data_IF_086046798728
#
_entry.id   IF_086046798728
#
_cell.length_a   1.000
_cell.length_b   1.000
_cell.length_c   1.000
_cell.angle_alpha   90.00
_cell.angle_beta   90.00
_cell.angle_gamma   90.00
#
_symmetry.space_group_name_H-M   'P 1'
#
loop_
_entity.id
_entity.type
_entity.pdbx_description
1 polymer ?
#
# COMPACT_ATOMS: atom_id res chain seq x y z
N UNK A 1 7.29 -9.93 4.22
CA UNK A 1 6.24 -8.87 3.46
C UNK A 1 7.26 -7.54 3.84
N UNK A 2 7.93 -6.75 3.22
CA UNK A 2 8.19 -5.59 2.99
C UNK A 2 7.44 -4.32 2.46
N UNK A 3 6.99 -3.48 3.34
CA UNK A 3 5.82 -2.70 2.64
C UNK A 3 6.07 -1.37 2.82
N UNK A 4 6.43 -0.58 1.45
CA UNK A 4 7.02 1.17 1.63
C UNK A 4 5.88 2.01 1.75
N UNK A 5 5.70 3.05 2.72
CA UNK A 5 4.92 3.85 2.94
C UNK A 5 5.58 5.53 2.40
N UNK A 6 4.98 5.81 1.09
CA UNK A 6 5.21 7.00 0.26
C UNK A 6 4.13 8.33 0.54
N UNK A 7 4.34 9.50 0.16
CA UNK A 7 3.29 10.53 -0.17
C UNK A 7 3.98 11.95 -0.17
N UNK A 8 3.04 12.79 0.13
CA UNK A 8 3.69 14.19 0.71
C UNK A 8 4.00 14.26 1.72
N UNK A 9 4.88 15.33 2.48
CA UNK A 9 6.01 15.73 3.45
C UNK A 9 3.97 16.24 4.62
N UNK A 10 4.37 16.20 5.39
CA UNK A 10 3.42 16.46 6.70
C UNK A 10 1.78 15.62 6.56
N UNK A 11 1.74 14.64 5.39
CA UNK A 11 0.60 13.68 5.30
C UNK A 11 0.25 12.42 6.61
N UNK A 12 0.95 12.81 7.33
CA UNK A 12 0.96 11.50 8.56
C UNK A 12 1.38 10.25 8.34
N UNK A 13 2.51 9.79 7.44
CA UNK A 13 3.12 8.53 7.07
C UNK A 13 3.75 8.22 8.53
N UNK A 14 4.73 8.64 8.76
CA UNK A 14 5.27 8.37 10.47
C UNK A 14 4.55 8.37 11.77
N UNK A 15 3.44 9.18 11.57
CA UNK A 15 2.30 9.13 12.35
C UNK A 15 1.42 7.53 12.30
N UNK A 16 0.89 7.16 11.18
CA UNK A 16 0.40 6.15 10.44
C UNK A 16 1.37 4.83 11.39
N UNK A 17 2.64 5.21 10.81
CA UNK A 17 3.30 3.88 11.06
C UNK A 17 3.48 3.64 12.83
N UNK A 18 3.85 4.63 13.34
CA UNK A 18 4.21 4.55 14.64
C UNK A 18 3.02 4.26 15.33
N UNK A 19 1.66 4.45 14.66
CA UNK A 19 -0.10 3.96 15.22
C UNK A 19 0.43 2.44 15.48
N UNK A 20 0.73 2.18 13.86
CA UNK A 20 0.48 0.52 13.73
C UNK A 20 1.38 -0.26 14.65
N UNK A 21 2.12 0.08 14.59
CA UNK A 21 3.19 -0.64 15.05
C UNK A 21 3.56 -0.64 16.64
N UNK A 22 3.55 0.76 16.93
CA UNK A 22 4.01 1.23 18.59
C UNK A 22 2.76 1.64 19.06
N UNK A 23 1.56 1.37 19.27
CA UNK A 23 0.30 2.01 19.27
C UNK A 23 0.44 3.25 20.19
N UNK A 24 1.19 4.18 19.41
CA UNK A 24 1.32 5.68 19.55
C UNK A 24 1.29 6.80 18.88
N UNK A 25 1.08 8.15 18.88
CA UNK A 25 0.73 9.33 18.29
C UNK A 25 1.34 10.05 19.29
N UNK A 26 1.99 10.87 18.57
CA UNK A 26 2.34 12.70 18.84
C UNK A 26 1.80 13.85 18.18
N UNK A 27 1.63 14.85 18.27
CA UNK A 27 1.02 15.76 17.65
C UNK A 27 2.53 16.62 17.46
N UNK A 28 3.33 16.57 18.31
CA UNK A 28 4.50 16.98 17.91
C UNK A 28 5.41 16.69 16.15
N UNK A 29 4.63 17.52 14.92
CA UNK A 29 5.54 16.84 14.15
C UNK A 29 6.98 17.39 13.71
N UNK A 30 8.16 16.01 13.36
CA UNK A 30 9.29 16.25 13.10
C UNK A 30 9.40 15.08 11.72
N UNK A 31 10.10 16.19 11.02
CA UNK A 31 10.30 16.04 9.81
C UNK A 31 11.06 14.76 9.34
N UNK A 32 10.88 13.69 8.77
CA UNK A 32 11.74 12.12 8.52
C UNK A 32 12.78 12.65 8.20
N UNK A 33 14.13 12.15 8.17
CA UNK A 33 15.42 12.22 7.53
C UNK A 33 15.76 11.04 6.85
N UNK A 34 15.55 10.50 5.34
CA UNK A 34 15.79 9.29 4.95
C UNK A 34 14.62 8.59 4.82
N UNK A 35 14.62 7.56 5.43
CA UNK A 35 14.20 6.14 6.31
C UNK A 35 14.17 5.60 7.35
N UNK A 36 12.79 5.26 7.99
CA UNK A 36 13.07 4.47 9.09
C UNK A 36 12.45 3.34 8.78
N UNK A 37 12.65 1.54 10.03
CA UNK A 37 12.00 0.88 9.55
C UNK A 37 11.58 0.00 10.86
N UNK A 38 10.46 -0.33 10.89
CA UNK A 38 9.88 -0.94 11.96
C UNK A 38 9.21 -1.96 11.44
N UNK A 39 8.47 -3.09 12.23
CA UNK A 39 8.26 -4.17 11.63
C UNK A 39 7.38 -4.77 12.90
N UNK A 40 5.66 -5.06 12.33
CA UNK A 40 5.07 -6.16 13.57
C UNK A 40 5.21 -7.75 12.66
N UNK A 41 4.89 -8.81 13.62
CA UNK A 41 4.45 -10.00 13.38
C UNK A 41 3.23 -9.79 13.15
N UNK A 42 2.74 -11.09 11.93
CA UNK A 42 1.07 -10.99 11.57
C UNK A 42 1.02 -12.79 11.66
N UNK A 43 0.24 -13.51 11.84
CA UNK A 43 -0.53 -14.75 11.96
C UNK A 43 -1.09 -14.64 10.95
N UNK A 44 -1.29 -15.56 9.14
CA UNK A 44 -1.76 -15.08 8.74
C UNK A 44 -1.89 -16.85 8.30
N UNK A 45 -3.20 -17.34 7.99
CA UNK A 45 -3.24 -18.40 7.08
C UNK A 45 -2.94 -18.47 5.43
N UNK A 46 -2.37 -19.29 5.16
CA UNK A 46 -1.82 -19.67 3.51
C UNK A 46 -3.00 -20.18 3.32
N UNK A 47 -2.76 -20.60 1.40
CA UNK A 47 -3.80 -21.24 0.52
C UNK A 47 -3.95 -22.59 0.88
N UNK A 48 -3.09 -23.41 2.00
CA UNK A 48 -3.15 -24.88 2.30
C UNK A 48 -4.09 -24.99 3.51
N UNK A 49 -4.44 -23.71 4.02
CA UNK A 49 -5.16 -23.85 5.28
C UNK A 49 -4.34 -24.02 6.55
N UNK A 50 -2.95 -23.77 6.72
CA UNK A 50 -1.72 -23.32 7.33
C UNK A 50 -1.53 -22.48 7.86
N UNK A 51 -1.42 -22.12 9.31
CA UNK A 51 -1.10 -20.54 9.77
C UNK A 51 -0.06 -20.60 9.50
N UNK A 52 0.80 -19.43 8.90
CA UNK A 52 2.49 -18.79 8.94
C UNK A 52 2.24 -17.59 9.42
N UNK A 53 3.79 -17.08 10.26
CA UNK A 53 3.67 -16.05 10.83
C UNK A 53 4.48 -15.16 9.73
N UNK A 54 3.96 -14.27 9.33
CA UNK A 54 4.25 -13.11 8.29
C UNK A 54 5.00 -11.71 9.36
N UNK A 55 6.51 -11.52 8.96
CA UNK A 55 7.03 -10.06 9.14
C UNK A 55 6.82 -9.27 8.29
N UNK A 56 5.35 -8.14 8.98
CA UNK A 56 5.20 -7.31 8.18
C UNK A 56 6.28 -5.92 8.23
N UNK A 57 6.99 -5.97 7.40
CA UNK A 57 8.20 -4.62 7.76
C UNK A 57 7.35 -3.18 6.92
N UNK A 58 7.41 -2.30 7.66
CA UNK A 58 7.08 -0.86 7.56
C UNK A 58 8.16 0.04 6.91
N UNK A 59 8.04 0.84 5.85
CA UNK A 59 9.80 1.30 5.61
C UNK A 59 9.25 3.17 5.25
N UNK A 60 9.16 3.37 6.67
CA UNK A 60 8.44 5.13 6.98
C UNK A 60 9.39 5.84 6.17
N UNK A 61 9.28 6.21 4.94
CA UNK A 61 9.82 7.76 4.00
C UNK A 61 9.75 9.03 5.04
N UNK A 62 10.92 9.70 4.23
CA UNK A 62 10.64 11.40 3.94
C UNK A 62 9.80 11.60 3.00
N UNK A 63 8.74 13.06 3.28
CA UNK A 63 8.29 13.45 2.08
C UNK A 63 9.12 13.90 1.22
N UNK A 64 8.49 14.30 -0.03
CA UNK A 64 9.44 15.16 -1.50
C UNK A 64 9.54 16.28 -1.00
N UNK A 65 9.32 17.03 -0.19
CA UNK A 65 9.95 18.48 -0.14
C UNK A 65 11.26 18.73 0.10
N UNK A 66 12.31 18.16 0.42
CA UNK A 66 13.19 18.77 0.82
C UNK A 66 14.52 17.40 0.05
N UNK A 67 14.80 16.44 -0.48
CA UNK A 67 15.18 15.51 -1.00
C UNK A 67 14.57 14.54 -2.36
N UNK A 68 15.50 15.06 -2.97
CA UNK A 68 14.93 14.58 -4.62
C UNK A 68 14.80 13.41 -4.34
N UNK A 69 13.74 12.60 -4.64
CA UNK A 69 13.58 11.41 -4.19
C UNK A 69 13.72 10.45 -3.32
N UNK A 70 13.16 9.36 -3.14
CA UNK A 70 13.98 8.34 -2.55
C UNK A 70 15.05 7.45 -2.80
N UNK A 71 15.94 7.01 -2.54
CA UNK A 71 17.25 6.18 -3.41
C UNK A 71 16.58 5.38 -3.75
N UNK A 72 16.69 5.06 -5.28
CA UNK A 72 16.30 3.87 -5.62
C UNK A 72 16.02 2.47 -4.97
N UNK A 73 17.32 1.84 -4.11
CA UNK A 73 17.42 1.17 -3.01
C UNK A 73 16.50 1.01 -2.08
N UNK A 74 15.70 1.98 -1.88
CA UNK A 74 14.61 1.62 -0.70
C UNK A 74 13.32 1.09 -1.56
N UNK A 75 13.14 1.68 -2.97
CA UNK A 75 11.83 0.74 -3.71
C UNK A 75 12.32 -0.51 -3.81
N UNK A 76 13.27 -0.83 -4.28
CA UNK A 76 13.62 -2.24 -5.05
C UNK A 76 13.10 -3.92 -3.87
N UNK A 77 12.61 -4.55 -4.19
CA UNK A 77 12.19 -5.49 -3.32
C UNK A 77 10.32 -4.99 -2.43
N UNK A 78 10.05 -4.16 -2.85
CA UNK A 78 9.08 -4.05 -2.15
C UNK A 78 7.84 -4.58 -2.60
N UNK A 79 7.17 -5.83 -1.64
CA UNK A 79 5.80 -6.22 -1.78
C UNK A 79 4.44 -5.95 -1.95
N UNK A 80 4.33 -4.53 -1.36
CA UNK A 80 3.22 -3.73 -1.20
C UNK A 80 3.99 -2.35 -0.85
N UNK A 81 2.96 -1.36 -1.16
CA UNK A 81 2.89 0.05 -0.83
C UNK A 81 1.52 0.70 -0.26
N UNK A 82 2.32 1.75 0.80
CA UNK A 82 1.34 2.38 1.01
C UNK A 82 1.03 4.18 0.43
N UNK A 83 0.30 4.59 -0.32
CA UNK A 83 0.68 5.75 -0.97
C UNK A 83 -0.36 6.53 -0.12
N UNK A 84 0.20 7.91 0.65
CA UNK A 84 -0.50 8.30 1.51
C UNK A 84 -0.79 9.82 1.18
N UNK A 85 -2.24 10.48 1.49
CA UNK A 85 -2.69 11.72 1.39
C UNK A 85 -3.49 11.99 2.69
N UNK A 86 -3.18 13.81 2.85
CA UNK A 86 -3.71 14.15 3.75
C UNK A 86 -5.50 14.55 2.96
N UNK A 87 -6.44 14.08 3.72
CA UNK A 87 -8.20 14.05 3.35
C UNK A 87 -8.55 16.26 3.37
N UNK A 88 -7.50 16.81 4.20
CA UNK A 88 -7.99 18.12 4.04
C UNK A 88 -7.05 18.51 3.23
N UNK A 89 -5.82 18.42 2.45
CA UNK A 89 -5.22 19.21 1.90
C UNK A 89 -5.21 18.09 0.43
N UNK A 90 -5.71 19.09 -0.63
CA UNK A 90 -6.44 19.14 -1.82
C UNK A 90 -4.76 18.49 -2.58
N UNK A 91 -3.81 19.42 -2.62
CA UNK A 91 -2.55 19.20 -3.27
C UNK A 91 -1.63 17.98 -3.15
N UNK A 92 -1.83 16.99 -1.74
CA UNK A 92 -1.45 16.21 -1.70
C UNK A 92 -1.99 15.20 -2.22
N UNK A 93 -3.13 15.18 -2.62
CA UNK A 93 -4.52 13.77 -3.34
C UNK A 93 -4.14 13.90 -4.79
N UNK A 94 -3.69 15.43 -5.14
CA UNK A 94 -3.22 15.58 -6.51
C UNK A 94 -2.23 14.98 -7.18
N UNK A 95 -0.76 14.88 -6.35
CA UNK A 95 0.41 14.03 -6.55
C UNK A 95 0.12 12.59 -6.34
N UNK A 96 -0.99 12.09 -5.58
CA UNK A 96 -1.06 10.64 -5.71
C UNK A 96 -0.81 9.85 -7.23
N UNK A 97 -1.11 10.33 -8.28
CA UNK A 97 -0.87 9.58 -9.57
C UNK A 97 0.36 9.59 -9.74
N UNK A 98 1.34 10.78 -9.70
CA UNK A 98 2.49 10.76 -9.44
C UNK A 98 3.41 9.97 -8.62
N UNK A 99 3.06 9.24 -7.38
CA UNK A 99 3.76 8.55 -6.71
C UNK A 99 3.31 7.06 -6.87
N UNK A 100 2.54 6.79 -7.32
CA UNK A 100 1.85 5.36 -7.50
C UNK A 100 3.04 5.00 -9.09
N UNK A 101 3.26 6.02 -9.94
CA UNK A 101 3.73 5.97 -11.22
C UNK A 101 5.28 5.65 -10.69
N UNK A 102 5.84 6.92 -10.06
CA UNK A 102 7.01 6.34 -9.24
C UNK A 102 7.57 5.18 -8.67
N UNK A 103 6.70 4.73 -7.45
CA UNK A 103 6.30 3.37 -7.12
C UNK A 103 6.73 2.37 -8.09
N UNK A 104 5.99 2.29 -9.22
CA UNK A 104 5.41 1.45 -10.49
C UNK A 104 6.45 0.89 -10.82
N UNK A 105 7.18 2.08 -11.26
CA UNK A 105 8.28 2.27 -12.19
C UNK A 105 9.82 1.80 -11.91
N UNK A 106 9.80 2.25 -10.29
CA UNK A 106 11.15 1.86 -9.44
C UNK A 106 10.77 0.25 -8.78
N UNK A 107 9.80 -0.36 -9.07
CA UNK A 107 9.56 -1.89 -8.26
C UNK A 107 9.87 -2.91 -9.64
N UNK A 108 8.91 -2.36 -10.85
CA UNK A 108 9.18 -2.88 -12.48
C UNK A 108 8.57 -4.36 -12.12
N UNK A 109 7.70 -4.62 -11.33
CA UNK A 109 7.59 -6.05 -10.44
C UNK A 109 5.70 -6.01 -9.95
N UNK A 110 4.48 -6.30 -9.94
CA UNK A 110 3.82 -6.51 -9.25
C UNK A 110 3.69 -6.18 -8.12
N UNK A 111 2.75 -5.26 -7.46
CA UNK A 111 3.23 -4.72 -6.45
C UNK A 111 1.86 -4.33 -5.88
N UNK A 112 0.89 -4.89 -4.49
CA UNK A 112 -0.15 -4.25 -3.74
C UNK A 112 0.15 -2.84 -3.37
N UNK A 113 -0.95 -1.86 -3.99
CA UNK A 113 -0.84 -0.28 -3.89
C UNK A 113 -2.04 -0.42 -3.22
N UNK A 114 -2.08 0.24 -2.12
CA UNK A 114 -3.05 0.97 -1.12
C UNK A 114 -3.22 2.49 -1.49
N UNK A 115 -4.04 3.05 -1.76
CA UNK A 115 -4.34 4.72 -1.36
C UNK A 115 -4.73 5.25 -0.02
N UNK A 116 -4.06 5.78 0.40
CA UNK A 116 -4.63 6.15 2.00
C UNK A 116 -4.63 7.55 2.37
N UNK A 117 -5.98 7.57 2.54
CA UNK A 117 -6.64 9.27 2.89
C UNK A 117 -6.43 9.25 4.74
N UNK A 118 -5.14 9.93 4.91
CA UNK A 118 -5.33 10.23 6.23
C UNK A 118 -6.01 11.38 6.95
N UNK A 119 -5.80 11.45 8.41
CA UNK A 119 -6.11 12.28 9.40
C UNK A 119 -7.90 12.89 9.21
N UNK A 120 -8.23 12.14 8.70
CA UNK A 120 -10.12 12.07 8.66
C UNK A 120 -10.74 12.18 10.24
N UNK A 121 -9.91 12.21 11.49
CA UNK A 121 -10.69 13.26 12.38
C UNK A 121 -10.32 14.57 12.55
N UNK A 122 -10.00 14.84 11.27
CA UNK A 122 -10.20 16.65 10.81
C UNK A 122 -10.94 17.01 10.48
N UNK A 123 -11.56 18.41 11.08
CA UNK A 123 -12.41 19.06 9.97
C UNK A 123 -12.00 19.97 8.72
N UNK A 124 -12.81 20.45 7.81
CA UNK A 124 -12.21 20.86 6.69
C UNK A 124 -11.77 20.03 5.59
N UNK A 125 -12.22 18.79 5.20
CA UNK A 125 -12.12 18.08 4.64
C UNK A 125 -12.02 18.36 2.73
N UNK A 126 -10.67 18.67 2.27
CA UNK A 126 -10.52 18.97 0.71
C UNK A 126 -11.35 17.64 -0.13
N UNK A 127 -11.24 16.76 0.40
CA UNK A 127 -11.14 15.53 -0.38
C UNK A 127 -12.01 14.46 -0.38
N UNK A 128 -13.45 14.28 -0.89
CA UNK A 128 -14.35 13.17 -0.47
C UNK A 128 -13.88 11.48 -0.35
N UNK A 129 -14.03 11.31 0.31
CA UNK A 129 -13.98 9.43 0.20
C UNK A 129 -14.57 8.70 -1.39
N UNK A 130 -15.32 9.37 -1.47
CA UNK A 130 -15.76 9.47 -3.37
C UNK A 130 -14.67 9.39 -4.45
N UNK A 131 -14.30 10.56 -3.86
CA UNK A 131 -13.40 10.83 -4.75
C UNK A 131 -11.60 10.08 -4.82
N UNK A 132 -11.47 9.90 -3.35
CA UNK A 132 -10.31 8.73 -3.43
C UNK A 132 -10.91 7.71 -3.77
N UNK A 133 -11.86 6.71 -3.62
CA UNK A 133 -12.16 5.86 -4.37
C UNK A 133 -12.65 5.99 -5.78
N UNK A 134 -12.57 6.51 -6.33
CA UNK A 134 -12.71 6.81 -7.91
C UNK A 134 -11.28 6.71 -8.24
N UNK A 135 -10.08 7.52 -8.01
CA UNK A 135 -9.14 7.48 -7.97
C UNK A 135 -8.54 6.22 -7.88
N UNK A 136 -8.24 5.79 -6.75
CA UNK A 136 -7.98 4.66 -6.83
C UNK A 136 -8.45 3.09 -7.68
N UNK A 137 -9.41 3.54 -8.07
CA UNK A 137 -10.46 2.46 -8.87
C UNK A 137 -9.99 2.33 -10.43
N UNK A 138 -9.66 4.12 -10.65
CA UNK A 138 -9.18 4.31 -12.30
C UNK A 138 -7.26 3.91 -12.16
N UNK A 139 -6.55 3.77 -10.95
CA UNK A 139 -5.29 3.18 -10.51
C UNK A 139 -5.17 2.05 -10.48
N UNK A 140 -6.18 1.18 -10.77
CA UNK A 140 -6.18 0.12 -10.39
C UNK A 140 -5.90 -0.38 -8.65
N UNK A 141 -5.73 0.51 -7.47
CA UNK A 141 -5.25 0.55 -6.55
C UNK A 141 -6.26 -0.13 -5.60
N UNK A 142 -6.16 -0.72 -4.63
CA UNK A 142 -6.93 -0.60 -2.82
C UNK A 142 -7.52 1.26 -2.30
N UNK A 143 -8.35 1.21 -1.86
CA UNK A 143 -8.22 2.66 -1.24
C UNK A 143 -8.87 2.38 0.56
N UNK A 144 -8.53 2.96 1.33
CA UNK A 144 -8.59 3.17 3.02
C UNK A 144 -8.35 4.37 2.90
N UNK A 145 -8.91 4.63 4.14
CA UNK A 145 -9.28 5.94 5.26
C UNK A 145 -8.71 6.04 6.58
N UNK A 146 -8.00 6.31 7.13
CA UNK A 146 -7.32 6.11 8.39
C UNK A 146 -7.61 7.41 8.92
N UNK A 147 -7.28 7.46 10.57
CA UNK A 147 -6.60 8.56 11.60
C UNK A 147 -5.58 7.92 12.59
N UNK A 148 -4.45 8.26 12.55
CA UNK A 148 -3.29 7.99 13.39
C UNK A 148 -3.47 8.38 14.89
N UNK A 149 -4.50 9.49 14.88
CA UNK A 149 -4.32 10.20 16.40
C UNK A 149 -6.01 9.22 16.78
N UNK A 150 -7.17 8.82 16.54
CA UNK A 150 -8.09 7.97 16.59
C UNK A 150 -7.64 6.53 16.80
N UNK A 151 -6.82 6.03 15.97
CA UNK A 151 -6.85 4.44 15.38
C UNK A 151 -7.87 4.39 14.56
N UNK A 152 -7.99 4.92 13.90
CA UNK A 152 -9.34 4.38 12.91
C UNK A 152 -8.43 3.64 11.79
N UNK A 153 -9.29 2.41 11.79
CA UNK A 153 -8.88 1.82 10.43
C UNK A 153 -7.21 1.41 10.38
N UNK A 154 -6.30 1.85 11.04
CA UNK A 154 -4.96 1.73 11.01
C UNK A 154 -4.40 -0.12 10.84
N UNK A 155 -5.28 -1.25 11.92
CA UNK A 155 -5.15 -2.24 11.95
C UNK A 155 -5.30 -3.26 10.35
N UNK A 156 -6.79 -2.95 10.44
CA UNK A 156 -7.67 -3.05 9.19
C UNK A 156 -6.76 -2.87 8.14
N UNK A 157 -5.81 -1.74 7.77
CA UNK A 157 -5.38 -1.06 6.70
C UNK A 157 -4.15 -2.43 6.46
N UNK A 158 -3.43 -2.84 7.67
CA UNK A 158 -2.02 -3.96 7.34
C UNK A 158 -2.99 -5.22 7.08
N UNK A 159 -3.47 -5.40 7.76
CA UNK A 159 -3.98 -6.68 7.42
C UNK A 159 -4.79 -6.75 6.26
N UNK A 160 -6.01 -5.81 5.75
CA UNK A 160 -5.75 -5.69 4.33
C UNK A 160 -4.38 -6.17 3.30
N UNK A 161 -3.94 -5.05 3.33
CA UNK A 161 -2.69 -5.44 3.18
C UNK A 161 -1.75 -6.48 3.07
N UNK A 162 -1.50 -7.21 3.75
CA UNK A 162 -0.80 -8.11 3.95
C UNK A 162 -1.91 -9.72 3.49
N UNK A 163 -2.87 -9.23 3.72
CA UNK A 163 -3.77 -10.38 2.80
C UNK A 163 -3.53 -10.39 1.26
N UNK A 164 -3.78 -9.17 1.08
CA UNK A 164 -3.65 -8.98 -0.88
C UNK A 164 -2.13 -9.30 -1.14
N UNK A 165 -1.05 -9.13 -0.24
CA UNK A 165 -0.29 -9.63 -1.00
C UNK A 165 0.13 -11.59 -0.36
N UNK A 166 -0.77 -12.12 0.64
CA UNK A 166 -0.72 -13.15 0.59
C UNK A 166 -1.26 -14.19 -0.27
N UNK A 167 -2.39 -13.92 -0.51
CA UNK A 167 -3.29 -14.10 -1.96
C UNK A 167 -3.09 -13.54 -3.36
N UNK A 168 -1.65 -13.13 -3.65
CA UNK A 168 -1.40 -12.44 -4.79
C UNK A 168 -1.03 -14.35 -5.70
N UNK A 169 -1.08 -14.26 -6.87
CA UNK A 169 -0.90 -15.57 -7.62
C UNK A 169 1.11 -15.17 -7.20
N UNK A 170 1.58 -16.49 -6.81
CA UNK A 170 3.00 -16.77 -6.96
C UNK A 170 3.51 -17.70 -8.62
N UNK A 171 4.92 -17.04 -8.61
CA UNK A 171 4.90 -17.52 -10.25
C UNK A 171 5.06 -19.99 -10.44
N UNK A 172 5.16 -20.15 -9.04
CA UNK A 172 4.95 -21.54 -8.78
C UNK A 172 3.60 -21.92 -8.71
N UNK A 173 2.50 -20.92 -8.01
CA UNK A 173 1.27 -21.27 -8.50
C UNK A 173 0.89 -22.34 -9.54
N UNK A 174 -0.01 -23.67 -9.21
CA UNK A 174 -0.57 -23.64 -10.74
C UNK A 174 -1.59 -23.11 -10.67
N UNK A 175 -1.82 -23.03 -12.71
CA UNK A 175 -2.49 -22.45 -12.93
C UNK A 175 -4.39 -22.82 -12.22
N UNK A 176 -5.20 -21.99 -11.99
CA UNK A 176 -6.06 -21.93 -11.09
C UNK A 176 -7.40 -22.79 -11.85
N UNK A 177 -7.91 -24.37 -11.32
CA UNK A 177 -8.70 -24.92 -11.76
C UNK A 177 -9.38 -24.39 -12.83
N UNK A 178 -10.43 -23.11 -11.58
CA UNK A 178 -11.26 -22.57 -12.40
C UNK A 178 -11.36 -22.27 -13.78
N UNK A 179 -10.28 -21.58 -13.76
CA UNK A 179 -9.47 -21.12 -15.83
C UNK A 179 -9.04 -22.67 -16.60
N UNK A 180 -9.03 -23.24 -16.06
CA UNK A 180 -8.63 -25.03 -16.72
C UNK A 180 -9.75 -25.56 -17.19
N UNK A 181 -10.93 -24.97 -16.25
CA UNK A 181 -12.59 -25.68 -16.39
C UNK A 181 -12.74 -24.72 -17.02
N UNK A 182 -12.97 -23.59 -17.49
CA UNK A 182 -13.59 -22.20 -18.21
C UNK A 182 -13.70 -22.93 -19.65
N UNK A 183 -14.53 -23.38 -20.44
CA UNK A 183 -14.83 -23.69 -22.06
C UNK A 183 -15.00 -22.81 -22.72
N UNK A 184 -14.80 -21.62 -22.16
CA UNK A 184 -15.39 -20.10 -22.97
C UNK A 184 -14.38 -19.63 -23.70
N UNK A 185 -14.19 -19.33 -24.91
CA UNK A 185 -13.04 -18.87 -26.00
C UNK A 185 -12.27 -17.81 -25.26
N UNK A 186 -13.30 -16.89 -24.30
CA UNK A 186 -11.96 -16.05 -23.86
C UNK A 186 -11.15 -16.86 -22.75
N UNK A 187 -10.99 -18.00 -22.24
CA UNK A 187 -10.01 -18.85 -21.13
C UNK A 187 -9.06 -18.58 -21.47
N UNK A 188 -8.29 -18.59 -22.70
CA UNK A 188 -7.10 -18.40 -23.28
C UNK A 188 -6.33 -17.31 -22.90
N UNK A 189 -7.26 -16.09 -23.15
CA UNK A 189 -6.63 -14.97 -22.92
C UNK A 189 -6.89 -14.57 -21.16
N UNK A 190 -7.52 -15.31 -20.71
CA UNK A 190 -7.76 -15.27 -18.82
C UNK A 190 -6.16 -15.89 -18.38
N UNK A 191 -5.74 -17.40 -19.33
CA UNK A 191 -4.51 -17.77 -18.86
C UNK A 191 -3.13 -16.98 -19.11
N UNK A 192 -3.87 -16.34 -20.09
CA UNK A 192 -2.66 -15.81 -20.92
C UNK A 192 -2.31 -14.30 -19.75
N UNK A 193 -3.15 -13.76 -19.50
CA UNK A 193 -3.07 -12.66 -18.32
C UNK A 193 -2.84 -12.90 -16.88
N UNK A 194 -2.98 -13.99 -16.79
CA UNK A 194 -2.79 -14.72 -15.26
C UNK A 194 -0.85 -14.97 -15.42
N UNK A 195 -0.01 -15.68 -16.68
CA UNK A 195 0.90 -15.96 -16.89
C UNK A 195 1.37 -14.83 -16.71
N UNK A 196 1.06 -13.33 -17.25
CA UNK A 196 2.16 -12.51 -17.54
C UNK A 196 1.87 -11.72 -16.48
N UNK A 197 1.03 -12.06 -15.15
CA UNK A 197 1.14 -11.13 -14.11
C UNK A 197 2.42 -11.56 -13.37
N UNK A 198 3.16 -12.49 -13.80
CA UNK A 198 4.85 -12.83 -13.60
C UNK A 198 5.64 -11.72 -14.26
N UNK A 199 5.58 -11.97 -15.18
CA UNK A 199 6.46 -11.28 -16.39
C UNK A 199 7.11 -9.80 -15.98
N UNK A 200 6.44 -9.08 -15.50
CA UNK A 200 6.56 -7.44 -15.50
C UNK A 200 6.35 -6.74 -14.22
#
# INVERSE_FOLDING_TARGET
>A
MKCIVIGDSGVGKTSLVNRAINNTFSNRYKATIGADFLHKSFTSTNKDGLEEEVMFQLWDTAGRERFQGLGVAFYRGSDACLVCFDVTNKSSFEHVPNWVEEITVQTGGPLAISIVGTKVDLEGRAVSEARGRALAKELGCEYFEVSAKEDLHVQPLLQQTLRTFVNQPQPDDPIPVDLLLDEQPSTLTKIYNWLLSFVY
#
